data_IF_330298404708
#
_entry.id   IF_330298404708
#
_cell.length_a   1.000
_cell.length_b   1.000
_cell.length_c   1.000
_cell.angle_alpha   90.00
_cell.angle_beta   90.00
_cell.angle_gamma   90.00
#
_symmetry.space_group_name_H-M   'P 1'
#
loop_
_entity.id
_entity.type
_entity.pdbx_description
1 polymer ?
#
# COMPACT_ATOMS: atom_id res chain seq x y z
N UNK A 1 -19.23 -4.35 -4.99
CA UNK A 1 -17.64 -3.73 -4.43
C UNK A 1 -17.58 -4.15 -2.81
N UNK A 2 -15.96 -5.44 -2.95
CA UNK A 2 -15.28 -5.41 -2.27
C UNK A 2 -14.35 -4.79 -1.94
N UNK A 3 -14.35 -4.20 -0.21
CA UNK A 3 -13.55 -3.57 0.44
C UNK A 3 -12.49 -4.84 1.09
N UNK A 4 -11.20 -4.95 0.78
CA UNK A 4 -10.40 -5.66 1.42
C UNK A 4 -9.81 -4.63 2.98
N UNK A 5 -10.16 -5.10 4.04
CA UNK A 5 -9.19 -4.14 5.35
C UNK A 5 -8.76 -4.64 5.88
N UNK A 6 -7.52 -4.07 5.56
CA UNK A 6 -5.68 -4.90 6.33
C UNK A 6 -6.16 -4.52 7.80
N UNK A 7 -6.09 -5.18 8.86
CA UNK A 7 -6.06 -4.78 9.84
C UNK A 7 -4.73 -5.76 10.60
N UNK A 8 -3.94 -5.33 11.75
CA UNK A 8 -3.05 -5.30 12.73
C UNK A 8 -3.29 -5.20 14.20
N UNK A 9 -3.25 -6.64 14.70
CA UNK A 9 -2.31 -6.57 15.97
C UNK A 9 -1.94 -8.14 16.14
N UNK A 10 -1.02 -7.79 16.55
CA UNK A 10 0.08 -9.01 17.33
C UNK A 10 0.07 -10.46 16.38
N UNK A 11 -0.77 -10.81 16.03
CA UNK A 11 -1.03 -12.41 15.50
C UNK A 11 -1.44 -12.15 14.50
N UNK A 12 -0.74 -12.99 13.08
CA UNK A 12 -0.33 -13.16 11.87
C UNK A 12 -1.87 -14.22 12.04
N UNK A 13 -3.24 -13.18 11.22
CA UNK A 13 -4.02 -13.73 11.23
C UNK A 13 -4.27 -13.91 9.41
N UNK A 14 -4.27 -14.50 8.57
CA UNK A 14 -4.56 -14.54 6.63
C UNK A 14 -6.40 -14.75 6.61
N UNK A 15 -6.87 -13.07 6.90
CA UNK A 15 -8.14 -13.42 6.28
C UNK A 15 -8.33 -13.95 4.96
N UNK A 16 -9.27 -14.67 4.47
CA UNK A 16 -9.88 -14.81 3.37
C UNK A 16 -11.40 -14.47 3.83
N UNK A 17 -11.76 -13.42 2.91
CA UNK A 17 -12.87 -12.93 3.30
C UNK A 17 -14.43 -13.78 2.63
N UNK A 18 -14.80 -14.54 3.71
CA UNK A 18 -16.31 -15.43 3.52
C UNK A 18 -16.98 -14.98 4.27
N UNK A 19 -18.08 -14.24 3.88
CA UNK A 19 -19.65 -13.80 4.46
C UNK A 19 -19.33 -12.67 5.53
N UNK A 20 -20.49 -12.07 5.00
CA UNK A 20 -20.82 -10.44 5.30
C UNK A 20 -21.63 -10.54 7.09
N UNK A 21 -21.76 -11.09 7.92
CA UNK A 21 -22.59 -11.12 9.03
C UNK A 21 -21.87 -11.05 10.21
N UNK A 22 -20.42 -11.14 10.61
CA UNK A 22 -19.58 -10.52 11.77
C UNK A 22 -19.71 -9.00 12.25
N UNK A 23 -20.30 -8.49 12.39
CA UNK A 23 -20.45 -7.02 13.72
C UNK A 23 -19.61 -7.69 14.90
N UNK A 24 -18.74 -7.98 14.65
CA UNK A 24 -17.70 -7.48 16.40
C UNK A 24 -17.53 -6.36 16.47
N UNK A 25 -17.77 -5.58 17.50
CA UNK A 25 -17.47 -4.04 18.09
C UNK A 25 -16.65 -3.71 18.14
N UNK A 26 -16.17 -3.04 16.87
CA UNK A 26 -14.83 -2.15 16.77
C UNK A 26 -14.55 -0.81 17.02
N UNK A 27 -14.19 -0.50 18.35
CA UNK A 27 -13.48 1.21 18.62
C UNK A 27 -13.61 1.79 17.22
N UNK A 28 -13.45 2.81 17.07
CA UNK A 28 -13.35 3.45 15.71
C UNK A 28 -11.67 3.66 15.83
N UNK A 29 -11.39 2.90 14.70
CA UNK A 29 -10.09 2.54 13.96
C UNK A 29 -9.70 3.57 12.86
N UNK A 30 -9.17 4.17 12.31
CA UNK A 30 -8.13 4.74 11.95
C UNK A 30 -7.60 3.94 10.73
N UNK A 31 -8.03 4.10 9.22
CA UNK A 31 -7.80 3.39 7.85
C UNK A 31 -5.96 3.98 7.53
N UNK A 32 -5.18 2.93 7.35
CA UNK A 32 -4.06 3.98 7.21
C UNK A 32 -3.54 3.03 5.58
N UNK A 33 -4.32 2.32 5.19
CA UNK A 33 -3.70 1.64 3.68
C UNK A 33 -5.10 0.68 3.16
N UNK A 34 -5.62 1.52 1.61
CA UNK A 34 -6.43 0.71 1.19
C UNK A 34 -5.84 0.11 -0.41
N UNK A 35 -6.61 -0.87 -0.55
CA UNK A 35 -6.17 -1.37 -2.28
C UNK A 35 -8.05 -1.55 -2.69
N UNK A 36 -7.96 -1.11 -4.16
CA UNK A 36 -9.17 -1.38 -5.01
C UNK A 36 -8.40 -2.20 -5.78
N UNK A 37 -8.55 -3.62 -5.99
CA UNK A 37 -8.67 -3.95 -7.13
C UNK A 37 -9.23 -3.75 -8.73
N UNK A 38 -9.17 -3.77 -9.76
CA UNK A 38 -10.09 -3.53 -10.85
C UNK A 38 -10.84 -5.04 -10.72
N UNK A 39 -12.22 -4.78 -11.17
CA UNK A 39 -12.84 -5.89 -11.62
C UNK A 39 -12.55 -7.05 -13.09
N UNK A 40 -11.86 -7.61 -12.86
CA UNK A 40 -11.57 -8.78 -13.48
C UNK A 40 -12.38 -10.40 -13.38
N UNK A 41 -12.01 -10.47 -14.75
CA UNK A 41 -12.89 -11.64 -15.04
C UNK A 41 -11.79 -13.45 -14.46
N UNK A 42 -10.58 -13.04 -14.38
CA UNK A 42 -9.77 -13.88 -13.46
C UNK A 42 -9.77 -14.06 -12.13
N UNK A 43 -10.00 -15.12 -11.59
CA UNK A 43 -9.96 -15.28 -10.01
C UNK A 43 -8.29 -15.51 -9.68
N UNK A 44 -8.05 -14.46 -9.08
CA UNK A 44 -6.88 -14.16 -8.22
C UNK A 44 -7.01 -13.81 -6.81
N UNK A 45 -6.26 -14.46 -5.94
CA UNK A 45 -6.07 -14.58 -4.65
C UNK A 45 -5.04 -12.82 -4.58
N UNK A 46 -5.54 -12.16 -3.95
CA UNK A 46 -4.88 -11.05 -3.37
C UNK A 46 -4.53 -10.92 -1.95
N UNK A 47 -3.27 -11.48 -1.35
CA UNK A 47 -2.92 -11.01 -0.04
C UNK A 47 -2.32 -9.48 0.13
N UNK A 48 -2.98 -9.44 1.08
CA UNK A 48 -2.33 -7.69 1.73
C UNK A 48 -2.00 -7.68 3.43
N UNK A 49 -0.96 -7.07 3.50
CA UNK A 49 -0.95 -6.74 4.81
C UNK A 49 -0.33 -5.37 4.95
N UNK A 50 -1.03 -4.44 5.63
CA UNK A 50 -0.98 -2.85 5.69
C UNK A 50 -0.14 -2.86 7.52
N UNK A 51 0.73 -2.54 7.78
CA UNK A 51 1.66 -2.04 8.72
C UNK A 51 2.00 -0.16 8.65
N UNK A 52 2.21 -0.36 9.61
CA UNK A 52 3.02 0.94 10.30
C UNK A 52 4.29 0.70 11.23
N UNK A 53 4.99 1.71 11.62
CA UNK A 53 6.20 1.24 11.96
C UNK A 53 7.62 0.54 10.88
N UNK A 54 7.94 1.57 10.18
CA UNK A 54 8.85 1.44 9.01
C UNK A 54 10.55 1.68 9.37
N UNK A 55 10.43 1.28 10.58
CA UNK A 55 12.26 1.31 10.88
C UNK A 55 13.15 0.81 10.58
N UNK A 56 12.60 -0.51 10.07
CA UNK A 56 13.19 -1.58 9.39
C UNK A 56 13.69 -1.25 8.14
N UNK A 57 13.53 0.12 7.18
CA UNK A 57 13.36 0.81 5.42
C UNK A 57 13.76 2.23 6.49
N UNK A 58 15.61 2.25 5.98
CA UNK A 58 16.23 3.00 5.55
C UNK A 58 15.04 4.49 4.97
N UNK A 59 15.01 5.69 5.09
CA UNK A 59 14.42 6.77 4.63
C UNK A 59 12.75 6.97 4.76
N UNK A 60 11.96 5.91 5.00
CA UNK A 60 10.95 6.39 5.77
C UNK A 60 10.75 6.40 7.16
N UNK A 61 9.97 7.43 7.36
CA UNK A 61 9.30 7.91 8.57
C UNK A 61 8.82 6.39 9.20
N UNK A 62 8.82 6.52 10.56
CA UNK A 62 8.41 5.96 11.74
C UNK A 62 6.74 5.38 11.83
N UNK A 63 6.16 6.16 11.62
CA UNK A 63 4.83 6.76 10.86
C UNK A 63 4.53 6.18 9.51
N UNK A 64 5.18 6.37 8.57
CA UNK A 64 5.01 5.98 6.88
C UNK A 64 3.82 4.26 7.28
N UNK A 65 3.30 4.24 6.58
CA UNK A 65 2.67 3.01 5.80
C UNK A 65 3.23 2.09 5.01
N UNK A 66 3.65 0.68 5.28
CA UNK A 66 4.03 -0.14 4.98
C UNK A 66 2.50 -1.22 3.79
N UNK A 67 2.18 -1.05 2.81
CA UNK A 67 1.45 -1.78 2.32
C UNK A 67 2.34 -3.22 1.52
N UNK A 68 2.04 -4.12 1.61
CA UNK A 68 2.85 -5.40 1.26
C UNK A 68 1.62 -6.14 0.39
N UNK A 69 1.46 -5.82 -1.20
CA UNK A 69 0.53 -6.92 -1.69
C UNK A 69 1.46 -8.30 -2.67
N UNK A 70 0.41 -9.25 -2.64
CA UNK A 70 1.06 -10.35 -2.72
C UNK A 70 -0.21 -11.61 -3.84
N UNK A 71 -0.05 -12.01 -4.98
CA UNK A 71 -0.51 -12.61 -5.85
C UNK A 71 -0.37 -13.64 -5.42
N UNK A 72 -1.37 -15.12 -5.53
CA UNK A 72 -0.83 -16.36 -5.48
C UNK A 72 -0.68 -17.08 -7.04
N UNK A 73 -0.86 -15.90 -7.94
CA UNK A 73 -1.29 -16.39 -9.60
C UNK A 73 -0.31 -15.23 -9.72
N UNK A 74 0.97 -15.18 -10.82
CA UNK A 74 1.59 -14.23 -11.27
C UNK A 74 1.52 -13.80 -12.55
N UNK A 75 0.55 -15.14 -13.14
CA UNK A 75 0.45 -14.99 -14.56
C UNK A 75 -0.91 -13.77 -15.34
N UNK A 76 -1.66 -13.22 -13.62
CA UNK A 76 -2.60 -12.15 -14.48
C UNK A 76 -2.66 -10.91 -13.12
N UNK A 77 -1.54 -10.12 -13.83
CA UNK A 77 -1.19 -9.00 -13.60
C UNK A 77 -2.52 -7.92 -14.04
N UNK A 78 -3.66 -7.52 -12.80
CA UNK A 78 -4.60 -6.60 -13.19
C UNK A 78 -3.72 -4.93 -12.77
N UNK A 79 -4.85 -3.90 -12.96
CA UNK A 79 -4.20 -2.77 -12.25
C UNK A 79 -4.91 -2.50 -10.88
N UNK A 80 -3.59 -2.16 -9.39
CA UNK A 80 -4.88 -1.94 -8.43
C UNK A 80 -4.39 -0.65 -8.18
N UNK A 81 -5.82 0.23 -7.41
CA UNK A 81 -5.37 1.21 -6.71
C UNK A 81 -4.99 1.03 -5.34
N UNK A 82 -4.03 1.52 -5.16
CA UNK A 82 -3.43 1.80 -3.59
C UNK A 82 -3.37 3.23 -2.97
N UNK A 83 -4.10 3.08 -1.90
CA UNK A 83 -4.56 4.39 -1.21
C UNK A 83 -3.43 4.07 0.16
N UNK A 84 -2.52 4.92 0.44
CA UNK A 84 -1.85 5.11 1.62
C UNK A 84 -2.13 6.51 2.28
N UNK A 85 -2.01 6.39 3.93
CA UNK A 85 -2.43 8.01 4.48
C UNK A 85 -0.67 8.09 5.07
N UNK A 86 -0.37 9.31 4.72
CA UNK A 86 1.10 10.05 4.80
C UNK A 86 1.30 10.13 6.05
N UNK A 87 2.47 9.75 7.09
CA UNK A 87 2.25 10.40 8.66
C UNK A 87 2.04 11.72 9.10
N UNK A 88 2.20 12.56 7.85
CA UNK A 88 2.17 14.03 8.17
C UNK A 88 1.24 14.71 6.91
N UNK A 89 0.71 15.44 7.04
CA UNK A 89 -0.38 16.27 6.01
C UNK A 89 0.07 17.39 5.33
N UNK A 90 1.34 17.94 6.26
CA UNK A 90 2.08 19.19 5.38
C UNK A 90 2.77 19.14 4.64
N UNK A 91 2.99 18.02 3.83
CA UNK A 91 4.26 17.41 3.25
C UNK A 91 3.35 16.76 1.83
N UNK A 92 3.89 17.22 0.42
CA UNK A 92 3.58 16.33 -0.84
C UNK A 92 4.31 14.84 -0.79
N UNK A 93 3.63 13.82 -1.02
CA UNK A 93 4.22 12.47 -0.77
C UNK A 93 3.72 12.08 -2.20
N UNK A 94 4.63 10.66 -2.53
CA UNK A 94 4.14 10.04 -3.62
C UNK A 94 4.36 9.09 -3.11
N UNK A 95 3.84 7.75 -4.11
CA UNK A 95 4.33 6.26 -3.85
C UNK A 95 5.52 5.78 -4.59
N UNK A 96 5.84 5.03 -3.30
CA UNK A 96 7.19 4.17 -3.66
C UNK A 96 7.01 2.54 -3.69
N UNK A 97 7.40 2.10 -4.35
CA UNK A 97 7.92 0.66 -4.43
C UNK A 97 9.06 0.33 -4.08
N UNK A 98 9.15 -0.84 -3.26
CA UNK A 98 10.75 -1.34 -2.48
C UNK A 98 11.16 -2.22 -3.60
N UNK A 99 12.30 -1.79 -4.32
CA UNK A 99 13.31 -2.69 -4.97
C UNK A 99 14.28 -3.88 -4.34
N UNK A 100 13.71 -4.74 -4.22
CA UNK A 100 14.09 -6.10 -3.94
C UNK A 100 15.64 -6.15 -4.28
N UNK A 101 15.88 -6.35 -5.81
CA UNK A 101 17.61 -6.33 -6.11
C UNK A 101 17.95 -4.93 -5.54
N UNK A 102 17.74 -3.58 -5.62
CA UNK A 102 18.64 -2.45 -5.51
C UNK A 102 18.60 -2.36 -3.59
N UNK A 103 18.17 -2.95 -3.10
CA UNK A 103 17.47 -2.77 -1.73
C UNK A 103 16.96 -1.08 -1.49
N UNK A 104 16.48 -0.27 -2.49
CA UNK A 104 15.97 0.92 -2.61
C UNK A 104 14.35 1.36 -2.96
N UNK A 105 13.77 2.23 -2.14
CA UNK A 105 12.21 2.89 -2.86
C UNK A 105 12.59 3.56 -3.84
N UNK A 106 11.95 3.00 -4.74
CA UNK A 106 11.61 3.36 -6.27
C UNK A 106 10.44 3.51 -6.93
N UNK A 107 10.30 4.71 -7.81
CA UNK A 107 8.78 5.44 -8.21
C UNK A 107 8.40 4.10 -9.66
N UNK A 108 9.45 3.55 -9.65
CA UNK A 108 9.05 2.84 -11.26
C UNK A 108 7.87 1.91 -10.98
N UNK A 109 6.63 1.98 -12.13
CA UNK A 109 5.83 1.00 -12.41
C UNK A 109 4.18 1.24 -11.03
N UNK A 110 4.59 2.57 -10.90
CA UNK A 110 3.79 3.36 -9.67
C UNK A 110 3.14 4.57 -10.59
N UNK A 111 2.09 4.99 -10.79
CA UNK A 111 1.22 5.92 -11.21
C UNK A 111 0.87 6.69 -10.17
N UNK A 112 1.37 8.12 -10.04
CA UNK A 112 0.51 8.77 -8.43
C UNK A 112 -0.87 9.26 -9.55
N UNK A 113 -1.43 8.67 -8.89
CA UNK A 113 -2.89 9.49 -9.49
C UNK A 113 -3.95 10.77 -8.37
N UNK A 114 -3.36 11.32 -7.20
CA UNK A 114 -4.08 11.87 -6.50
C UNK A 114 -2.87 12.03 -4.78
N UNK A 115 -2.32 13.22 -4.64
CA UNK A 115 -1.77 13.37 -3.72
C UNK A 115 -2.46 13.35 -2.76
N UNK A 116 -3.92 13.71 -2.27
CA UNK A 116 -4.47 13.89 -0.50
C UNK A 116 -5.88 13.65 -0.99
N UNK A 117 -6.23 12.71 -1.62
CA UNK A 117 -7.77 12.09 -1.39
C UNK A 117 -8.20 11.58 0.11
N UNK A 118 -8.82 12.54 0.43
CA UNK A 118 -9.28 11.91 1.91
C UNK A 118 -8.38 11.75 3.03
N UNK A 119 -7.09 12.06 2.83
CA UNK A 119 -5.98 12.54 3.63
C UNK A 119 -5.42 10.86 2.70
N UNK A 120 -5.38 10.57 2.17
CA UNK A 120 -4.70 9.06 1.51
C UNK A 120 -3.76 9.89 -0.21
N UNK A 121 -2.34 9.00 -0.05
CA UNK A 121 -2.19 9.69 -1.38
C UNK A 121 -2.50 8.05 -2.08
N UNK A 122 -2.72 8.08 -3.61
CA UNK A 122 -3.37 7.24 -4.20
C UNK A 122 -2.62 6.91 -5.93
N UNK A 123 -2.49 5.61 -5.60
CA UNK A 123 -1.74 5.49 -7.05
C UNK A 123 -2.03 4.23 -7.21
N UNK A 124 -1.59 4.13 -8.64
CA UNK A 124 -1.76 2.84 -9.76
C UNK A 124 -0.87 2.02 -9.99
N UNK A 125 -0.92 0.63 -9.68
CA UNK A 125 0.36 -0.47 -10.23
C UNK A 125 0.05 -1.24 -10.99
N UNK A 126 0.20 -2.14 -11.66
CA UNK A 126 0.20 -3.45 -12.47
C UNK A 126 1.17 -4.60 -10.81
N UNK A 127 2.08 -3.65 -10.28
CA UNK A 127 3.25 -4.99 -9.45
C UNK A 127 2.47 -4.94 -8.29
N UNK A 128 3.41 -6.15 -7.93
CA UNK A 128 3.07 -6.59 -6.66
C UNK A 128 4.66 -6.29 -5.78
N UNK A 129 4.38 -6.81 -4.70
CA UNK A 129 5.60 -6.08 -3.90
C UNK A 129 5.43 -5.01 -2.43
N UNK A 130 6.20 -4.26 -2.28
CA UNK A 130 6.19 -3.50 -0.63
C UNK A 130 5.70 -2.19 -1.20
N UNK A 131 4.93 -1.28 -0.93
CA UNK A 131 4.21 -0.46 -1.20
C UNK A 131 4.51 0.52 0.04
N UNK A 132 5.10 2.18 0.14
CA UNK A 132 5.02 3.46 0.74
C UNK A 132 4.91 5.02 0.07
N UNK A 133 4.88 5.13 1.03
CA UNK A 133 4.82 6.92 0.78
C UNK A 133 6.02 7.57 1.44
N UNK A 134 6.71 8.37 0.19
CA UNK A 134 7.53 9.33 0.64
C UNK A 134 7.65 10.90 0.27
N UNK A 135 8.25 11.55 1.03
CA UNK A 135 8.08 13.10 0.71
C UNK A 135 8.55 13.11 -1.02
N UNK A 136 7.78 14.04 -1.51
CA UNK A 136 8.97 14.04 -2.95
C UNK A 136 9.74 14.66 -2.90
N UNK A 137 10.10 15.62 -2.17
CA UNK A 137 11.48 16.37 -2.10
C UNK A 137 12.61 15.58 -1.90
N UNK A 138 12.54 14.59 -1.35
CA UNK A 138 13.59 13.44 -1.05
C UNK A 138 12.95 12.15 -2.29
N UNK A 139 12.09 11.69 -2.72
CA UNK A 139 12.25 10.98 -4.04
C UNK A 139 12.90 11.76 -5.44
N UNK A 140 12.70 13.46 -5.62
CA UNK A 140 13.99 13.73 -6.50
C UNK A 140 15.20 14.07 -6.16
N UNK A 141 15.55 14.05 -5.11
CA UNK A 141 17.27 13.50 -4.93
C UNK A 141 18.10 11.80 -5.12
N UNK A 142 16.73 10.81 -4.85
CA UNK A 142 16.70 9.65 -4.90
C UNK A 142 17.16 9.37 -6.87
N UNK A 143 16.22 9.80 -7.21
CA UNK A 143 16.03 9.85 -8.58
C UNK A 143 17.03 10.68 -9.61
N UNK A 144 17.33 11.72 -9.42
CA UNK A 144 18.34 12.57 -10.01
C UNK A 144 19.77 11.62 -10.08
N UNK A 145 20.21 10.67 -9.66
CA UNK A 145 21.30 10.47 -9.65
C UNK A 145 21.34 8.88 -9.85
N UNK A 146 20.50 8.47 -10.84
CA UNK A 146 20.26 7.39 -11.52
C UNK A 146 20.48 7.16 -12.63
#
# INVERSE_FOLDING_TARGET
>A
MLLINCWRRQHFLPYSIASAQQRLALKSYEWICAVHPKLSNFSNIIRLICMQYATLYSHLDEKSPILFVSLQKQKHRQPLQIELKPPTKNINYTCVRYDETTQKWINDGIELLDSNRDDFVVCKTLLTGRFSVLPVIISLTFFAHS
#
